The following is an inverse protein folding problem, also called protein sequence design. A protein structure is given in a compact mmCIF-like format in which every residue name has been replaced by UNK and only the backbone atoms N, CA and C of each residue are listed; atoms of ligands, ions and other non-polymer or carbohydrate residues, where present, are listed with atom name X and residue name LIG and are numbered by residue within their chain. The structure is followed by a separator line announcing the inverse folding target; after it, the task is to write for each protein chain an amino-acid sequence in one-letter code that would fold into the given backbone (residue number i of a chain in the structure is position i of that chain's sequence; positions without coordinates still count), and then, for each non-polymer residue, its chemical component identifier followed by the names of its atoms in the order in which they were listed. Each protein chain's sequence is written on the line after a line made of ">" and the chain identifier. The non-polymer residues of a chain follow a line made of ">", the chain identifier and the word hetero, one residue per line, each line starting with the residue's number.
data_IF_139678837325
#
_entry.id   IF_139678837325
#
_cell.length_a   1.000
_cell.length_b   1.000
_cell.length_c   1.000
_cell.angle_alpha   90.00
_cell.angle_beta   90.00
_cell.angle_gamma   90.00
#
_symmetry.space_group_name_H-M   'P 1'
#
loop_
_entity.id
_entity.type
_entity.pdbx_description
1 polymer ?
#
# COMPACT_ATOMS: atom_id res chain seq x y z
N UNK A 1 -15.20 -31.97 3.91
CA UNK A 1 -15.24 -31.65 2.29
C UNK A 1 -14.02 -30.78 2.18
N UNK A 2 -13.61 -29.73 2.67
CA UNK A 2 -12.09 -29.16 3.04
C UNK A 2 -10.48 -29.88 2.91
N UNK A 3 -10.63 -30.75 4.42
CA UNK A 3 -10.08 -31.52 4.32
C UNK A 3 -10.00 -32.84 3.32
N UNK A 4 -10.97 -33.07 2.83
CA UNK A 4 -10.89 -34.29 2.27
C UNK A 4 -10.46 -33.33 0.76
N UNK A 5 -10.64 -32.32 0.80
CA UNK A 5 -10.23 -31.48 -1.23
C UNK A 5 -8.43 -31.59 -0.70
N UNK A 6 -8.04 -30.94 0.46
CA UNK A 6 -6.12 -31.58 0.49
C UNK A 6 -6.26 -32.42 0.69
N UNK A 7 -6.75 -33.64 1.20
CA UNK A 7 -6.14 -34.60 0.93
C UNK A 7 -6.07 -35.14 -0.31
N UNK A 8 -7.04 -34.83 -1.11
CA UNK A 8 -6.65 -35.13 -2.38
C UNK A 8 -6.27 -34.34 -3.40
N UNK A 9 -5.83 -33.36 -3.02
CA UNK A 9 -4.84 -32.17 -3.85
C UNK A 9 -3.46 -33.20 -4.33
N UNK A 10 -3.07 -32.48 -6.03
CA UNK A 10 -1.96 -33.34 -6.28
C UNK A 10 -0.51 -32.74 -5.16
N UNK A 11 -0.48 -32.19 -4.62
CA UNK A 11 0.15 -31.51 -3.83
C UNK A 11 0.44 -32.53 -2.72
N UNK A 12 -0.59 -33.21 -1.96
CA UNK A 12 -0.30 -33.85 -1.31
C UNK A 12 -0.25 -35.82 -1.35
N UNK A 13 -0.51 -36.29 -2.98
CA UNK A 13 -0.64 -36.96 -3.26
C UNK A 13 0.58 -37.46 -3.70
N UNK A 14 1.85 -36.93 -4.13
CA UNK A 14 2.65 -36.97 -4.23
C UNK A 14 3.16 -38.34 -3.58
N UNK A 15 4.23 -38.99 -4.42
CA UNK A 15 5.11 -40.30 -3.73
C UNK A 15 6.14 -39.48 -2.93
N UNK A 16 6.34 -39.97 -1.72
CA UNK A 16 7.23 -39.93 -0.70
C UNK A 16 8.75 -40.54 -1.47
N UNK A 17 9.34 -39.46 -2.17
CA UNK A 17 10.60 -39.55 -2.43
C UNK A 17 11.92 -39.24 -1.64
N UNK A 18 12.71 -40.10 -1.60
CA UNK A 18 14.07 -39.86 -0.67
C UNK A 18 14.68 -38.71 -1.69
N UNK A 19 15.60 -37.57 -0.29
CA UNK A 19 16.26 -36.68 -1.38
C UNK A 19 17.43 -37.12 -2.37
N UNK A 20 17.53 -37.84 -2.60
CA UNK A 20 18.26 -38.75 -4.02
C UNK A 20 17.55 -38.98 -5.03
N UNK A 21 16.29 -39.53 -4.93
CA UNK A 21 15.27 -39.51 -6.40
C UNK A 21 14.36 -38.17 -6.42
N UNK A 22 14.60 -37.23 -5.88
CA UNK A 22 14.13 -36.00 -5.90
C UNK A 22 15.00 -35.08 -6.39
N UNK A 23 16.67 -35.16 -6.34
CA UNK A 23 17.84 -34.61 -7.34
C UNK A 23 17.30 -35.25 -8.80
N UNK A 24 16.93 -36.28 -8.92
CA UNK A 24 16.96 -36.71 -10.47
C UNK A 24 15.59 -36.28 -10.83
N UNK A 25 14.48 -36.49 -9.94
CA UNK A 25 13.04 -35.86 -10.52
C UNK A 25 12.93 -33.91 -10.69
N UNK A 26 13.39 -33.41 -10.04
CA UNK A 26 13.65 -32.16 -10.06
C UNK A 26 13.54 -31.35 -11.66
N UNK A 27 12.59 -31.04 -12.09
CA UNK A 27 13.10 -30.10 -13.22
C UNK A 27 13.82 -28.99 -13.38
N UNK A 28 14.27 -28.77 -13.13
CA UNK A 28 15.39 -27.50 -12.97
C UNK A 28 14.85 -26.51 -12.91
N UNK A 29 13.40 -25.95 -12.77
CA UNK A 29 12.70 -24.57 -13.05
C UNK A 29 12.10 -24.78 -11.51
N UNK A 30 12.20 -23.57 -10.77
CA UNK A 30 11.03 -23.81 -9.67
C UNK A 30 9.74 -23.87 -10.16
N UNK A 31 8.90 -24.01 -9.05
CA UNK A 31 7.45 -24.33 -9.55
C UNK A 31 6.64 -22.92 -8.77
N UNK A 32 6.95 -21.45 -8.72
CA UNK A 32 6.63 -20.15 -8.42
C UNK A 32 4.76 -20.53 -7.89
N UNK A 33 4.34 -21.15 -9.60
CA UNK A 33 2.65 -21.52 -8.96
C UNK A 33 2.10 -22.85 -8.04
N UNK A 34 2.94 -24.11 -7.95
CA UNK A 34 2.34 -24.36 -6.84
C UNK A 34 2.89 -23.91 -5.43
N UNK A 35 4.01 -23.30 -5.45
CA UNK A 35 3.63 -22.55 -4.07
C UNK A 35 2.64 -21.75 -3.56
N UNK A 36 2.75 -21.21 -4.52
CA UNK A 36 1.13 -20.13 -4.43
C UNK A 36 -0.14 -20.83 -4.57
N UNK A 37 -0.25 -21.60 -4.99
CA UNK A 37 -1.67 -22.47 -5.05
C UNK A 37 -1.79 -23.35 -3.58
N UNK A 38 -0.69 -23.96 -2.83
CA UNK A 38 -0.42 -23.83 -1.60
C UNK A 38 -0.87 -23.37 -0.64
N UNK A 39 -0.34 -22.02 -0.37
CA UNK A 39 -0.29 -20.96 0.33
C UNK A 39 -1.58 -20.66 -0.17
N UNK A 40 -2.50 -20.12 -1.47
CA UNK A 40 -3.77 -19.98 -1.27
C UNK A 40 -4.61 -21.05 -0.79
N UNK A 41 -4.43 -22.27 -0.60
CA UNK A 41 -5.02 -23.28 -0.38
C UNK A 41 -5.34 -23.74 1.01
N UNK A 42 -4.02 -22.88 2.22
CA UNK A 42 -3.43 -23.02 3.21
C UNK A 42 -4.44 -21.65 4.17
N UNK A 43 -4.81 -20.94 3.68
CA UNK A 43 -5.27 -19.22 4.18
C UNK A 43 -6.62 -19.44 3.34
N UNK A 44 -7.29 -19.88 2.24
CA UNK A 44 -9.09 -19.80 2.03
C UNK A 44 -9.82 -20.28 3.11
N UNK A 45 -11.14 -19.21 3.48
CA UNK A 45 -12.08 -20.00 3.84
C UNK A 45 -12.69 -20.93 3.09
N UNK A 46 -13.05 -21.71 3.03
CA UNK A 46 -13.26 -22.85 2.60
C UNK A 46 -15.08 -23.11 2.15
N UNK A 47 -15.78 -21.71 2.84
CA UNK A 47 -16.81 -22.16 2.51
C UNK A 47 -17.10 -20.27 1.72
N UNK A 48 -16.33 -19.48 1.61
CA UNK A 48 -16.32 -18.69 0.51
C UNK A 48 -15.23 -18.82 -0.70
N UNK A 49 -14.57 -19.47 -0.51
CA UNK A 49 -13.50 -20.09 -1.42
C UNK A 49 -12.67 -18.89 -1.78
N UNK A 50 -11.99 -18.20 -0.70
CA UNK A 50 -11.49 -16.74 -1.00
C UNK A 50 -10.50 -16.66 0.35
N UNK A 51 -9.65 -15.92 0.18
CA UNK A 51 -8.88 -15.37 1.51
C UNK A 51 -9.49 -14.19 1.91
N UNK A 52 -9.91 -14.18 3.13
CA UNK A 52 -10.96 -13.47 3.57
C UNK A 52 -9.85 -12.12 4.77
N UNK A 53 -9.56 -11.35 3.84
CA UNK A 53 -8.92 -9.86 3.95
C UNK A 53 -9.36 -9.60 5.16
N UNK A 54 -10.57 -9.17 5.15
CA UNK A 54 -11.27 -8.46 5.97
C UNK A 54 -11.44 -8.75 7.28
N UNK A 55 -11.14 -10.15 7.52
CA UNK A 55 -11.22 -10.91 8.68
C UNK A 55 -9.59 -11.15 9.26
N UNK A 56 -8.61 -10.80 8.88
CA UNK A 56 -7.26 -10.55 9.17
C UNK A 56 -7.08 -9.48 10.75
N UNK A 57 -7.59 -8.58 10.28
CA UNK A 57 -7.51 -7.64 11.39
C UNK A 57 -8.44 -7.80 12.72
N UNK A 58 -9.86 -8.68 12.43
CA UNK A 58 -10.48 -9.20 13.36
C UNK A 58 -9.49 -10.28 14.15
N UNK A 59 -9.17 -11.01 13.45
CA UNK A 59 -8.09 -12.49 14.29
C UNK A 59 -7.18 -11.70 14.93
N UNK A 60 -6.50 -10.62 14.43
CA UNK A 60 -5.04 -10.02 14.50
C UNK A 60 -5.85 -9.30 16.20
N UNK A 61 -6.96 -8.16 16.37
CA UNK A 61 -7.27 -8.09 17.74
C UNK A 61 -7.96 -9.26 18.98
N UNK A 62 -8.30 -10.05 17.84
CA UNK A 62 -8.63 -11.32 19.18
C UNK A 62 -7.36 -11.87 19.37
N UNK A 63 -6.22 -12.47 18.51
CA UNK A 63 -5.20 -12.40 19.13
C UNK A 63 -4.56 -11.70 20.09
N UNK A 64 -4.63 -10.50 20.07
CA UNK A 64 -4.21 -9.27 21.55
C UNK A 64 -4.70 -9.73 22.68
N UNK A 65 -5.74 -9.35 22.37
CA UNK A 65 -7.21 -9.93 23.78
C UNK A 65 -6.79 -11.16 24.18
N UNK A 66 -6.55 -12.61 23.56
CA UNK A 66 -5.64 -13.43 24.08
C UNK A 66 -4.32 -13.41 24.96
N UNK A 67 -3.29 -12.97 24.35
CA UNK A 67 -2.23 -12.62 24.59
C UNK A 67 -2.34 -11.69 26.04
N UNK A 68 -3.48 -10.37 26.30
CA UNK A 68 -3.33 -9.71 27.38
C UNK A 68 -4.00 -10.42 28.60
N UNK A 69 -4.79 -12.06 28.06
CA UNK A 69 -5.21 -12.85 28.90
C UNK A 69 -4.32 -13.98 29.26
N UNK A 70 -3.37 -14.18 29.01
CA UNK A 70 -2.62 -15.23 29.29
C UNK A 70 -1.89 -14.91 30.30
N UNK A 71 -1.25 -15.75 30.95
CA UNK A 71 -0.55 -15.45 32.33
C UNK A 71 1.40 -14.93 31.75
N UNK A 72 1.52 -14.07 31.81
CA UNK A 72 3.40 -14.06 31.63
C UNK A 72 4.17 -14.65 31.55
N UNK A 73 3.91 -15.83 31.95
CA UNK A 73 5.43 -16.84 31.94
C UNK A 73 5.28 -18.17 30.71
N UNK A 74 6.26 -16.74 29.68
CA UNK A 74 6.74 -17.19 28.26
C UNK A 74 8.05 -17.69 29.18
N UNK A 75 8.70 -18.80 28.81
CA UNK A 75 9.99 -19.14 29.23
C UNK A 75 11.07 -18.84 27.64
N UNK A 76 10.35 -18.49 26.70
CA UNK A 76 10.96 -18.15 24.82
C UNK A 76 11.22 -16.46 25.15
N UNK A 77 12.43 -16.51 25.37
CA UNK A 77 12.92 -14.89 24.64
C UNK A 77 13.06 -14.62 23.15
N UNK A 78 12.71 -13.93 22.80
CA UNK A 78 13.05 -13.82 21.01
C UNK A 78 14.56 -12.98 20.83
N UNK A 79 15.22 -13.34 20.30
CA UNK A 79 16.39 -11.93 19.80
C UNK A 79 16.72 -12.21 18.41
N UNK A 80 16.28 -10.94 17.66
CA UNK A 80 16.68 -10.49 16.56
C UNK A 80 17.87 -10.86 15.77
N UNK A 81 18.38 -11.66 14.94
CA UNK A 81 19.33 -12.17 14.53
C UNK A 81 19.40 -11.22 13.14
N UNK A 82 18.72 -11.06 12.54
CA UNK A 82 19.25 -10.27 11.38
C UNK A 82 19.00 -11.24 9.93
N UNK A 83 19.35 -10.58 9.02
CA UNK A 83 20.53 -10.02 8.52
C UNK A 83 20.01 -8.50 8.80
N UNK A 84 20.99 -7.19 9.41
CA UNK A 84 20.71 -6.00 9.72
C UNK A 84 21.52 -4.98 8.60
N UNK A 85 22.36 -5.69 7.70
CA UNK A 85 22.65 -5.31 6.68
C UNK A 85 22.40 -5.27 5.55
N UNK A 86 20.83 -6.18 5.50
CA UNK A 86 20.29 -6.17 4.01
C UNK A 86 19.54 -4.96 4.00
N UNK A 87 19.05 -4.14 2.96
CA UNK A 87 18.24 -2.99 2.78
C UNK A 87 17.39 -3.74 2.60
N UNK A 88 15.76 -3.18 2.83
CA UNK A 88 14.62 -3.47 2.45
C UNK A 88 14.42 -2.12 1.58
N UNK A 89 13.12 -2.10 0.71
CA UNK A 89 12.38 -0.67 0.08
C UNK A 89 11.66 -0.25 0.73
N UNK A 90 11.74 1.08 0.88
CA UNK A 90 10.77 1.95 1.72
C UNK A 90 10.49 2.65 0.47
N UNK A 91 8.58 3.16 0.50
CA UNK A 91 7.92 4.03 -0.15
C UNK A 91 7.30 5.20 0.78
N UNK A 92 6.96 5.00 1.77
CA UNK A 92 5.92 6.16 2.49
C UNK A 92 7.14 6.57 3.00
N UNK A 93 7.52 8.25 3.35
CA UNK A 93 8.05 8.67 3.94
C UNK A 93 7.91 9.92 4.25
N UNK A 94 7.60 10.66 5.58
CA UNK A 94 6.78 11.77 6.31
C UNK A 94 8.01 11.89 7.61
N UNK A 95 7.87 13.54 7.64
CA UNK A 95 8.45 14.07 8.75
C UNK A 95 6.96 14.31 9.73
N UNK A 96 7.37 14.05 11.02
CA UNK A 96 6.04 14.11 11.52
C UNK A 96 5.68 15.50 11.76
N UNK A 97 4.52 15.95 11.92
CA UNK A 97 4.32 17.63 11.67
C UNK A 97 4.54 18.29 13.07
N UNK A 98 4.83 17.07 13.94
CA UNK A 98 4.45 17.48 15.37
C UNK A 98 5.50 17.77 15.91
N UNK A 99 6.35 17.21 15.30
CA UNK A 99 7.96 17.90 15.81
C UNK A 99 8.94 18.56 14.78
N UNK A 100 8.62 20.03 15.65
CA UNK A 100 9.05 21.31 15.09
C UNK A 100 10.52 21.22 14.86
N UNK A 101 11.08 20.24 15.58
CA UNK A 101 12.55 20.29 14.98
C UNK A 101 12.67 19.74 14.26
N UNK A 102 12.16 18.29 13.27
CA UNK A 102 12.45 18.00 12.14
C UNK A 102 13.25 16.90 12.68
N UNK A 103 13.48 16.34 13.27
CA UNK A 103 14.04 14.92 13.64
C UNK A 103 12.95 13.36 13.56
N UNK A 104 11.88 14.09 13.86
CA UNK A 104 10.87 12.77 14.26
C UNK A 104 10.80 12.25 12.56
N UNK A 105 10.45 11.32 12.33
CA UNK A 105 10.28 10.44 11.11
C UNK A 105 10.14 9.35 10.98
N UNK A 106 8.99 9.22 9.92
CA UNK A 106 8.16 7.87 9.54
C UNK A 106 8.80 7.33 8.19
N UNK A 107 8.68 5.82 8.77
CA UNK A 107 8.93 5.03 7.28
C UNK A 107 8.66 4.04 6.74
N UNK A 108 7.53 3.91 6.14
CA UNK A 108 7.13 2.51 5.42
C UNK A 108 7.53 1.87 4.46
N UNK A 109 7.58 0.62 4.89
CA UNK A 109 8.49 -0.84 4.18
C UNK A 109 7.38 -1.12 3.24
N UNK A 110 7.95 -1.58 2.32
CA UNK A 110 6.68 -2.58 1.16
C UNK A 110 6.00 -3.64 1.67
N UNK A 111 7.01 -3.92 2.47
CA UNK A 111 6.46 -5.66 3.39
C UNK A 111 7.00 -5.69 4.56
N UNK A 112 7.27 -4.74 5.56
CA UNK A 112 7.38 -4.57 6.49
C UNK A 112 7.18 -3.42 7.49
N UNK A 113 5.79 -3.13 7.52
CA UNK A 113 4.83 -2.58 8.17
C UNK A 113 5.46 -0.75 8.46
N UNK A 114 5.06 -0.81 9.09
CA UNK A 114 5.22 1.09 9.76
C UNK A 114 6.50 1.38 11.07
N UNK A 115 7.55 2.10 10.76
CA UNK A 115 8.55 2.30 11.68
C UNK A 115 8.48 3.77 11.56
N UNK A 116 9.16 4.42 12.95
CA UNK A 116 9.78 5.21 13.12
C UNK A 116 11.06 5.90 13.47
N UNK A 117 11.67 6.77 13.50
CA UNK A 117 12.60 7.07 14.99
C UNK A 117 12.41 8.52 15.00
N UNK A 118 13.01 8.67 16.37
CA UNK A 118 12.85 9.87 17.05
C UNK A 118 13.33 11.01 16.83
N UNK A 119 14.96 10.83 16.45
CA UNK A 119 15.95 11.33 15.58
C UNK A 119 16.42 10.80 14.36
N UNK A 120 15.66 11.59 13.35
CA UNK A 120 17.18 10.60 11.67
C UNK A 120 18.07 11.63 11.25
N UNK A 121 18.45 12.71 12.51
CA UNK A 121 19.61 13.24 12.02
C UNK A 121 21.16 13.26 13.07
N UNK A 122 21.06 11.70 13.38
CA UNK A 122 21.97 11.15 14.09
C UNK A 122 22.37 10.40 12.89
N UNK A 123 24.13 10.02 13.11
CA UNK A 123 24.59 8.77 12.37
C UNK A 123 24.14 8.37 12.07
N UNK A 124 22.65 7.08 13.34
CA UNK A 124 23.01 5.59 13.35
C UNK A 124 21.37 5.77 14.54
N UNK A 125 20.08 6.16 13.49
CA UNK A 125 18.72 6.60 14.26
C UNK A 125 18.59 5.29 14.54
N UNK A 126 17.72 5.10 15.66
CA UNK A 126 17.13 3.84 16.09
C UNK A 126 15.56 4.06 15.71
N UNK A 127 15.24 3.15 15.08
CA UNK A 127 13.97 2.30 14.47
C UNK A 127 13.29 2.29 15.00
N UNK A 128 12.09 2.32 15.37
CA UNK A 128 11.00 1.48 16.50
C UNK A 128 9.69 1.08 15.63
N UNK A 129 9.50 -0.06 15.28
CA UNK A 129 8.20 -0.46 14.66
C UNK A 129 7.25 -0.08 15.35
N UNK A 130 5.83 0.31 14.88
CA UNK A 130 4.58 0.90 15.13
C UNK A 130 4.43 -0.69 15.38
N UNK A 131 3.79 -0.91 16.63
CA UNK A 131 3.06 -2.28 17.09
C UNK A 131 1.85 -2.70 16.40
N UNK A 132 1.95 -4.03 16.62
CA UNK A 132 0.77 -4.54 15.51
C UNK A 132 0.73 -5.42 14.44
N UNK A 133 -0.46 -4.87 13.82
CA UNK A 133 -0.93 -5.11 12.46
C UNK A 133 -0.22 -4.90 11.33
N UNK A 134 1.05 -3.85 11.15
CA UNK A 134 1.74 -3.69 10.42
C UNK A 134 3.06 -4.15 10.29
N UNK A 135 3.13 -5.51 10.82
CA UNK A 135 3.70 -7.04 10.29
C UNK A 135 3.33 -7.56 8.90
N UNK A 136 4.53 -7.12 7.82
CA UNK A 136 3.83 -8.34 6.44
C UNK A 136 3.18 -7.04 6.03
N UNK A 137 2.34 -5.94 6.10
CA UNK A 137 1.82 -5.21 5.34
C UNK A 137 2.96 -4.18 4.68
N UNK A 138 2.55 -3.96 3.58
CA UNK A 138 3.25 -2.67 2.52
C UNK A 138 2.42 -1.45 2.90
N UNK A 139 3.38 -0.77 3.26
CA UNK A 139 3.26 0.80 3.17
C UNK A 139 3.63 1.69 2.01
N UNK A 140 2.52 2.39 1.33
CA UNK A 140 2.47 2.91 -0.08
C UNK A 140 3.06 4.10 0.54
N UNK A 141 2.17 4.62 1.23
CA UNK A 141 2.21 5.88 1.21
C UNK A 141 1.74 6.68 2.27
N UNK A 142 2.18 7.74 2.57
CA UNK A 142 1.69 8.40 4.24
C UNK A 142 1.11 10.23 4.26
N UNK A 143 0.57 10.37 4.68
CA UNK A 143 0.25 11.79 4.65
C UNK A 143 -0.75 12.15 5.83
N UNK A 144 -0.39 13.47 6.48
CA UNK A 144 -1.18 14.15 7.69
C UNK A 144 -2.07 15.12 7.03
N UNK A 145 -3.16 15.21 8.26
CA UNK A 145 -4.13 16.43 7.52
C UNK A 145 -3.65 17.44 8.00
N UNK A 146 -3.46 18.65 7.16
CA UNK A 146 -2.99 19.89 7.73
C UNK A 146 -3.72 20.68 8.50
N UNK A 147 -5.04 20.44 8.38
CA UNK A 147 -5.99 21.30 9.86
C UNK A 147 -5.97 20.94 11.05
N UNK A 148 -5.23 19.31 11.26
CA UNK A 148 -5.30 18.80 12.66
C UNK A 148 -3.90 18.25 12.12
N UNK A 149 -2.95 18.11 12.73
CA UNK A 149 -1.75 17.75 12.34
C UNK A 149 -1.60 16.26 13.30
N UNK A 150 -2.57 16.23 14.35
CA UNK A 150 -2.84 14.77 14.82
C UNK A 150 -3.17 12.97 14.23
N UNK A 151 -3.76 13.82 12.72
CA UNK A 151 -4.61 12.84 12.03
C UNK A 151 -3.42 12.60 10.60
N UNK A 152 -3.31 11.30 10.87
CA UNK A 152 -2.27 10.31 9.43
C UNK A 152 -2.95 9.66 8.94
N UNK A 153 -2.93 9.74 7.82
CA UNK A 153 -3.24 8.52 6.23
C UNK A 153 -2.26 7.64 6.28
N UNK A 154 -2.41 6.15 6.50
CA UNK A 154 -1.37 5.35 5.90
C UNK A 154 -2.48 4.54 4.66
N UNK A 155 -1.81 4.91 3.54
CA UNK A 155 -1.90 3.76 2.58
C UNK A 155 -1.32 2.35 2.45
N UNK A 156 -1.92 1.75 1.76
CA UNK A 156 -1.30 -0.06 1.99
C UNK A 156 -0.98 -0.63 0.47
N UNK A 157 -0.96 -1.87 0.08
CA UNK A 157 -0.28 -2.38 -0.87
C UNK A 157 0.70 -1.58 -1.88
N UNK A 158 1.55 -2.79 -2.77
CA UNK A 158 2.56 -2.00 -3.41
C UNK A 158 1.62 -2.55 -4.55
N UNK A 159 1.11 -1.67 -5.94
CA UNK A 159 0.46 -2.00 -7.13
C UNK A 159 1.54 -1.68 -7.94
N UNK A 160 2.87 -1.94 -8.26
CA UNK A 160 3.83 -1.10 -9.00
C UNK A 160 3.87 -2.58 -10.64
N UNK A 161 3.30 -3.52 -9.55
CA UNK A 161 3.25 -4.65 -10.63
C UNK A 161 4.48 -5.69 -10.52
N UNK A 162 5.41 -5.57 -9.65
CA UNK A 162 6.70 -6.87 -9.64
C UNK A 162 6.09 -8.31 -8.57
N UNK A 163 7.33 -9.18 -9.09
CA UNK A 163 6.49 -10.62 -8.28
C UNK A 163 6.93 -10.48 -6.98
N UNK A 164 7.29 -9.39 -6.68
CA UNK A 164 7.23 -9.50 -4.85
C UNK A 164 6.12 -8.69 -4.32
N UNK A 165 5.08 -8.03 -5.26
CA UNK A 165 4.22 -7.04 -4.70
C UNK A 165 3.18 -7.76 -3.71
N UNK A 166 3.17 -6.96 -2.61
CA UNK A 166 2.06 -7.32 -1.52
C UNK A 166 0.87 -6.74 -1.36
N UNK A 167 -0.18 -7.51 -1.79
CA UNK A 167 -1.84 -6.74 -1.24
C UNK A 167 -1.63 -5.98 -0.18
N UNK A 168 -1.80 -4.99 -0.32
CA UNK A 168 -2.81 -4.31 0.75
C UNK A 168 -3.88 -4.40 1.61
N UNK A 169 -4.45 -3.90 2.43
CA UNK A 169 -5.95 -3.84 3.05
C UNK A 169 -6.37 -2.73 3.57
N UNK A 170 -6.40 -1.82 2.30
CA UNK A 170 -6.77 -0.47 2.82
C UNK A 170 -6.21 0.89 2.74
N UNK A 171 -7.09 1.79 4.03
CA UNK A 171 -6.38 2.86 4.34
C UNK A 171 -6.53 2.88 5.91
N UNK A 172 -5.27 3.02 6.57
CA UNK A 172 -5.38 3.18 8.17
C UNK A 172 -5.09 4.85 8.48
N UNK A 173 -5.65 4.99 9.85
CA UNK A 173 -5.72 6.06 10.59
C UNK A 173 -5.43 6.25 11.55
N UNK A 174 -4.57 7.65 12.46
CA UNK A 174 -4.51 7.49 13.41
C UNK A 174 -5.58 8.54 14.06
N UNK A 175 -5.37 9.06 14.78
CA UNK A 175 -5.91 10.29 15.38
C UNK A 175 -5.26 11.29 16.71
N UNK A 176 -4.04 10.44 17.11
CA UNK A 176 -3.31 10.77 18.00
C UNK A 176 -1.97 10.93 17.68
N UNK A 177 -1.51 11.14 16.90
CA UNK A 177 -0.02 11.71 16.27
C UNK A 177 0.30 10.04 16.02
N UNK A 178 0.11 8.85 15.57
CA UNK A 178 0.59 7.80 15.84
C UNK A 178 0.68 6.70 16.78
N UNK A 179 0.06 6.90 17.99
CA UNK A 179 0.06 6.24 19.23
C UNK A 179 -0.88 4.91 19.11
N UNK A 180 -1.71 5.47 17.87
CA UNK A 180 -2.62 4.39 17.92
C UNK A 180 -3.40 4.41 16.63
N UNK A 181 -3.45 3.12 15.91
CA UNK A 181 -4.13 3.03 14.67
C UNK A 181 -5.34 2.46 14.44
N UNK A 182 -6.60 2.76 13.54
CA UNK A 182 -7.66 2.09 13.23
C UNK A 182 -8.13 2.00 11.61
N UNK A 183 -8.34 0.99 11.03
CA UNK A 183 -8.58 0.41 9.64
C UNK A 183 -9.65 1.38 9.22
N UNK A 184 -9.46 2.37 7.94
CA UNK A 184 -11.14 2.70 8.01
C UNK A 184 -12.01 1.51 7.14
N UNK A 185 -12.73 1.77 7.92
CA UNK A 185 -14.10 0.29 7.41
C UNK A 185 -14.91 0.72 6.05
N UNK A 186 -14.99 1.62 5.05
CA UNK A 186 -15.22 2.15 4.23
C UNK A 186 -14.09 1.64 3.20
N UNK A 187 -12.35 1.16 3.45
CA UNK A 187 -11.40 0.69 2.59
C UNK A 187 -11.71 -0.96 2.74
N UNK A 188 -11.98 -1.21 3.60
CA UNK A 188 -12.01 -2.74 4.26
C UNK A 188 -12.32 -3.82 3.01
N UNK A 189 -11.63 -4.37 2.59
CA UNK A 189 -12.53 -5.83 1.89
C UNK A 189 -12.92 -5.20 0.31
N UNK A 190 -12.18 -3.98 0.32
CA UNK A 190 -13.14 -3.38 -1.07
C UNK A 190 -11.93 -3.41 -2.33
N UNK A 191 -11.91 -4.44 -3.19
CA UNK A 191 -10.37 -4.24 -4.25
C UNK A 191 -10.14 -3.22 -4.51
N UNK A 192 -10.85 -2.07 -4.51
CA UNK A 192 -10.46 -0.74 -5.48
C UNK A 192 -9.35 -0.05 -4.14
N UNK A 193 -8.83 -0.59 -2.86
CA UNK A 193 -8.30 -0.03 -1.84
C UNK A 193 -7.52 -1.45 -1.72
N UNK A 194 -7.14 -2.09 -2.74
CA UNK A 194 -6.23 -3.38 -2.54
C UNK A 194 -4.51 -2.75 -2.82
N UNK A 195 -4.52 -2.06 -3.57
CA UNK A 195 -3.16 -0.86 -3.99
C UNK A 195 -3.36 0.87 -3.79
N UNK A 196 -3.07 1.59 -3.07
CA UNK A 196 -2.66 2.59 -2.63
C UNK A 196 -1.78 3.15 -2.88
N UNK A 197 -1.57 3.93 -4.53
CA UNK A 197 -0.08 4.19 -4.48
C UNK A 197 0.38 5.68 -4.12
N UNK A 198 -0.83 6.74 -3.57
CA UNK A 198 -0.58 7.71 -3.17
C UNK A 198 -1.96 8.55 -2.60
N UNK A 199 -1.67 9.34 -1.39
CA UNK A 199 -2.39 9.75 -0.67
C UNK A 199 -2.06 10.78 -0.05
N UNK A 200 -2.81 12.42 -0.12
CA UNK A 200 -2.58 13.68 -0.12
C UNK A 200 -4.05 13.84 0.39
N UNK A 201 -4.09 15.13 1.63
CA UNK A 201 -4.98 15.54 1.90
C UNK A 201 -4.49 17.50 2.15
N UNK A 202 -5.83 17.90 1.78
CA UNK A 202 -5.81 19.34 1.33
C UNK A 202 -6.21 20.21 2.62
N UNK A 203 -6.30 21.51 3.05
CA UNK A 203 -6.34 22.41 4.20
C UNK A 203 -7.52 21.73 4.79
N UNK A 204 -8.05 21.48 4.26
CA UNK A 204 -10.09 21.57 4.09
C UNK A 204 -9.94 19.91 4.77
N UNK A 205 -9.62 19.19 4.98
CA UNK A 205 -9.33 17.78 5.38
C UNK A 205 -10.13 16.85 4.28
N UNK A 206 -10.13 17.27 3.02
CA UNK A 206 -10.91 16.14 1.91
C UNK A 206 -9.12 15.48 1.91
N UNK A 207 -9.61 14.08 1.77
CA UNK A 207 -9.08 13.05 1.56
C UNK A 207 -8.91 13.02 -0.13
N UNK A 208 -7.44 12.25 -0.71
CA UNK A 208 -7.48 11.87 -2.07
C UNK A 208 -6.55 10.95 -2.18
N UNK A 209 -6.95 9.39 -2.99
CA UNK A 209 -6.22 8.65 -2.56
C UNK A 209 -5.85 8.31 -4.39
N UNK A 210 -4.82 8.08 -4.84
CA UNK A 210 -4.70 7.21 -5.60
C UNK A 210 -4.63 5.83 -5.91
N UNK A 211 -5.98 5.40 -6.55
CA UNK A 211 -5.73 3.60 -6.65
C UNK A 211 -5.62 2.80 -7.75
N UNK A 212 -5.07 1.65 -7.60
CA UNK A 212 -5.18 0.36 -8.66
C UNK A 212 -6.15 -0.54 -8.22
N UNK A 213 -6.83 -0.81 -8.83
CA UNK A 213 -7.54 -2.35 -8.58
C UNK A 213 -6.76 -3.39 -8.08
N UNK A 214 -7.09 -4.34 -7.88
CA UNK A 214 -6.25 -5.64 -7.51
C UNK A 214 -5.94 -6.32 -9.13
N UNK A 215 -5.21 -7.46 -9.68
CA UNK A 215 -4.79 -7.78 -10.34
C UNK A 215 -5.55 -9.04 -10.95
N UNK A 216 -6.54 -9.75 -10.46
CA UNK A 216 -7.01 -10.51 -10.39
C UNK A 216 -8.47 -10.32 -10.59
N UNK A 217 -9.34 -9.38 -9.62
CA UNK A 217 -10.41 -9.55 -9.02
C UNK A 217 -11.58 -8.38 -9.59
N UNK A 218 -10.92 -7.47 -10.30
CA UNK A 218 -11.87 -6.15 -10.85
C UNK A 218 -12.01 -5.48 -10.09
N UNK A 219 -12.63 -3.96 -10.21
CA UNK A 219 -12.62 -2.61 -9.35
C UNK A 219 -11.61 -2.03 -10.01
N UNK A 220 -12.26 -0.53 -9.64
CA UNK A 220 -12.11 0.57 -10.42
C UNK A 220 -11.23 1.40 -9.77
N UNK A 221 -9.75 0.90 -10.39
CA UNK A 221 -8.68 1.85 -10.47
C UNK A 221 -9.30 3.90 -10.51
N UNK A 222 -7.94 4.67 -9.98
CA UNK A 222 -8.30 6.25 -10.65
C UNK A 222 -7.94 7.11 -9.11
N UNK A 223 -8.50 7.66 -8.90
CA UNK A 223 -8.91 8.71 -7.82
C UNK A 223 -9.82 9.05 -7.09
N UNK A 224 -9.61 8.57 -5.84
CA UNK A 224 -10.61 8.93 -4.95
C UNK A 224 -10.83 9.84 -3.92
N UNK A 225 -11.82 10.55 -3.69
CA UNK A 225 -12.13 11.60 -2.73
C UNK A 225 -12.84 10.89 -1.44
N UNK A 226 -12.58 11.19 -0.23
CA UNK A 226 -13.42 11.43 0.67
C UNK A 226 -13.10 13.03 1.12
N UNK A 227 -14.73 13.22 1.76
CA UNK A 227 -14.76 14.41 2.73
C UNK A 227 -15.65 14.37 3.82
N UNK A 228 -15.25 13.40 4.14
CA UNK A 228 -15.68 12.93 5.58
C UNK A 228 -14.95 12.29 6.92
N UNK A 229 -13.64 12.37 6.44
CA UNK A 229 -12.36 11.89 7.19
C UNK A 229 -12.00 10.29 6.75
N UNK A 230 -12.41 9.78 5.73
CA UNK A 230 -12.42 8.57 5.20
C UNK A 230 -13.56 7.34 6.02
N UNK A 231 -14.67 8.37 5.91
CA UNK A 231 -15.78 7.34 5.95
C UNK A 231 -16.36 6.78 4.73
N UNK A 232 -16.54 7.70 3.71
CA UNK A 232 -17.31 7.41 2.34
C UNK A 232 -16.02 7.73 1.46
N UNK A 233 -15.92 7.49 0.09
CA UNK A 233 -15.33 7.73 -0.86
C UNK A 233 -16.11 7.83 -2.26
N UNK A 234 -15.50 8.96 -2.95
CA UNK A 234 -16.49 9.22 -4.21
C UNK A 234 -15.19 8.97 -5.18
N UNK A 235 -15.12 8.02 -6.63
CA UNK A 235 -14.07 7.96 -7.54
C UNK A 235 -14.77 9.69 -8.27
N UNK A 236 -13.52 10.29 -8.40
CA UNK A 236 -13.62 11.48 -8.70
C UNK A 236 -12.84 12.18 -10.02
N UNK A 237 -11.77 10.81 -10.28
CA UNK A 237 -11.40 10.98 -11.93
C UNK A 237 -10.60 9.47 -11.90
N UNK A 238 -11.09 8.99 -13.44
CA UNK A 238 -10.86 7.57 -14.55
C UNK A 238 -10.58 7.68 -14.96
N UNK A 239 -9.82 6.40 -15.57
CA UNK A 239 -9.15 6.48 -16.75
C UNK A 239 -9.95 5.60 -17.90
N UNK A 240 -9.64 6.08 -19.28
CA UNK A 240 -10.09 5.24 -20.66
C UNK A 240 -10.39 4.11 -20.66
N UNK A 241 -9.11 3.18 -20.01
CA UNK A 241 -9.44 1.56 -20.14
C UNK A 241 -10.42 1.07 -18.66
N UNK A 242 -10.53 -0.29 -19.66
CA UNK A 242 -11.13 -0.94 -18.46
C UNK A 242 -10.81 -1.67 -17.19
N UNK A 243 -9.18 -1.32 -16.80
CA UNK A 243 -8.67 -1.12 -15.70
C UNK A 243 -8.44 0.11 -15.54
N UNK A 244 -8.78 0.95 -15.07
CA UNK A 244 -8.10 2.23 -15.11
C UNK A 244 -7.50 2.22 -13.89
N UNK A 245 -5.87 2.97 -13.57
CA UNK A 245 -4.86 3.14 -12.50
C UNK A 245 -4.72 4.54 -12.09
N UNK A 246 -4.74 4.96 -10.83
CA UNK A 246 -4.22 5.49 -10.48
C UNK A 246 -2.45 5.46 -9.55
N UNK A 247 -2.01 6.54 -10.40
CA UNK A 247 -0.69 6.29 -10.20
C UNK A 247 0.14 7.30 -9.05
N UNK A 248 -0.42 8.55 -9.52
CA UNK A 248 0.19 9.68 -8.42
C UNK A 248 -1.22 11.01 -8.30
N UNK A 249 -0.72 11.98 -7.16
CA UNK A 249 -1.85 12.68 -6.82
C UNK A 249 -0.69 13.39 -5.84
N UNK A 250 -0.66 14.68 -6.08
CA UNK A 250 -0.20 16.16 -6.01
C UNK A 250 -0.71 16.90 -5.49
N UNK A 251 -0.89 18.16 -4.44
CA UNK A 251 -1.25 19.07 -3.97
C UNK A 251 -0.14 20.63 -4.34
N UNK A 252 -0.83 21.69 -5.50
CA UNK A 252 0.06 22.55 -5.70
C UNK A 252 0.09 23.09 -4.31
N UNK A 253 0.72 24.54 -3.80
CA UNK A 253 0.65 25.30 -3.29
C UNK A 253 -0.44 26.32 -3.27
N UNK A 254 -1.03 26.43 -4.37
CA UNK A 254 -2.38 26.98 -4.49
C UNK A 254 -3.66 26.48 -4.60
N UNK A 255 -3.40 25.26 -3.81
CA UNK A 255 -4.54 23.97 -3.87
C UNK A 255 -5.18 23.53 -5.01
N UNK A 256 -4.58 23.45 -5.91
CA UNK A 256 -4.98 23.03 -7.57
C UNK A 256 -4.25 21.33 -7.43
N UNK A 257 -4.86 20.50 -7.82
CA UNK A 257 -4.57 19.05 -7.72
C UNK A 257 -4.04 18.50 -8.81
N UNK A 258 -3.26 17.92 -8.91
CA UNK A 258 -2.30 17.28 -10.29
C UNK A 258 -2.37 15.14 -9.74
N UNK A 259 -3.05 15.25 -10.75
CA UNK A 259 -3.52 13.36 -10.99
C UNK A 259 -2.68 12.41 -12.13
N UNK A 260 -1.87 11.58 -11.94
CA UNK A 260 -1.31 11.05 -13.07
C UNK A 260 -2.28 9.73 -13.22
N UNK A 261 -2.47 9.12 -14.37
CA UNK A 261 -3.44 8.10 -14.63
C UNK A 261 -2.68 7.36 -15.56
N UNK A 262 -2.45 5.74 -15.10
CA UNK A 262 -1.72 5.05 -16.13
C UNK A 262 -0.27 4.60 -15.46
N UNK A 263 -0.03 2.99 -15.26
CA UNK A 263 1.00 2.39 -14.69
C UNK A 263 1.97 1.96 -15.90
N UNK A 264 0.71 1.04 -16.90
CA UNK A 264 1.72 0.10 -18.24
C UNK A 264 1.42 0.78 -19.16
N UNK A 265 0.22 1.70 -19.14
CA UNK A 265 -0.44 2.45 -20.53
C UNK A 265 -0.71 3.48 -20.11
N UNK A 266 -0.75 4.77 -20.81
CA UNK A 266 -0.67 6.07 -20.70
C UNK A 266 -2.38 6.57 -20.78
N UNK A 267 -2.72 6.73 -19.45
CA UNK A 267 -4.00 8.08 -20.01
C UNK A 267 -3.76 9.41 -19.41
N UNK A 268 -2.46 9.62 -18.71
CA UNK A 268 -1.80 10.84 -19.21
C UNK A 268 -1.83 11.37 -17.47
N UNK A 269 -1.84 13.18 -17.16
CA UNK A 269 -1.62 13.84 -16.31
C UNK A 269 -2.65 14.92 -16.53
N UNK A 270 -3.36 14.99 -15.16
CA UNK A 270 -4.74 15.49 -15.03
C UNK A 270 -4.28 16.95 -14.08
N UNK A 271 -5.14 18.30 -14.45
CA UNK A 271 -4.94 18.98 -13.67
C UNK A 271 -6.89 19.39 -12.97
N UNK A 272 -7.02 19.65 -11.61
CA UNK A 272 -8.38 20.02 -11.33
C UNK A 272 -8.08 21.44 -10.10
N UNK A 273 -8.91 22.46 -10.61
CA UNK A 273 -8.70 23.60 -9.79
C UNK A 273 -9.46 24.11 -8.68
N UNK A 274 -10.56 22.74 -8.66
CA UNK A 274 -12.10 22.80 -8.22
C UNK A 274 -12.11 21.48 -7.33
N UNK A 275 -11.32 21.69 -6.53
CA UNK A 275 -11.22 20.20 -5.43
C UNK A 275 -11.56 18.98 -6.18
N UNK A 276 -10.84 18.82 -7.65
CA UNK A 276 -11.53 17.42 -7.95
C UNK A 276 -12.81 17.27 -8.42
N UNK A 277 -13.49 18.05 -8.54
CA UNK A 277 -15.32 18.50 -9.22
C UNK A 277 -14.82 17.95 -10.70
N UNK A 278 -13.81 18.33 -11.30
CA UNK A 278 -13.60 18.25 -13.06
C UNK A 278 -11.85 18.50 -13.10
N UNK A 279 -12.17 18.02 -13.93
CA UNK A 279 -10.52 17.68 -14.38
C UNK A 279 -10.35 18.11 -15.73
N UNK A 280 -8.91 18.52 -16.14
CA UNK A 280 -8.11 18.40 -17.40
C UNK A 280 -7.16 17.92 -17.42
N UNK A 281 -7.04 17.45 -18.80
CA UNK A 281 -5.87 16.62 -19.06
C UNK A 281 -4.96 17.48 -19.38
N UNK A 282 -3.79 17.61 -19.20
CA UNK A 282 -2.40 18.42 -19.24
C UNK A 282 -1.55 17.57 -20.65
N UNK A 283 -1.13 16.73 -20.59
CA UNK A 283 -0.50 15.90 -21.38
C UNK A 283 -0.61 16.16 -23.01
N UNK A 284 -0.40 16.66 -23.77
CA UNK A 284 -0.36 16.90 -25.19
C UNK A 284 0.84 17.28 -25.89
N UNK A 285 1.12 16.48 -27.17
CA UNK A 285 1.75 16.58 -28.08
C UNK A 285 2.52 17.84 -28.52
N UNK A 286 1.45 19.09 -28.22
CA UNK A 286 1.18 20.31 -28.83
C UNK A 286 1.44 21.23 -27.74
N UNK A 287 1.79 20.76 -26.45
CA UNK A 287 2.66 21.85 -25.30
C UNK A 287 4.57 20.88 -25.03
N UNK A 288 4.86 19.87 -25.73
CA UNK A 288 5.78 19.67 -26.01
C UNK A 288 5.88 18.46 -24.90
N UNK A 289 4.81 17.59 -24.17
CA UNK A 289 4.60 16.40 -23.59
C UNK A 289 4.98 15.13 -24.27
N UNK A 290 5.83 14.05 -23.58
CA UNK A 290 6.17 13.12 -23.87
C UNK A 290 5.16 12.78 -24.62
N UNK A 291 5.21 11.86 -26.16
CA UNK A 291 4.10 10.74 -26.66
C UNK A 291 3.96 9.71 -26.32
N UNK A 292 4.86 8.56 -25.35
CA UNK A 292 5.80 7.53 -25.41
C UNK A 292 5.82 7.76 -24.16
N UNK A 293 5.30 7.19 -22.91
CA UNK A 293 5.28 7.07 -21.51
C UNK A 293 4.05 6.09 -20.79
N UNK A 294 5.17 5.47 -19.80
CA UNK A 294 4.07 4.63 -19.09
C UNK A 294 3.05 5.00 -17.87
N UNK A 295 4.69 5.35 -16.93
CA UNK A 295 4.02 6.34 -15.63
C UNK A 295 4.28 7.56 -15.50
N UNK A 296 3.82 8.58 -14.72
CA UNK A 296 4.15 9.83 -14.54
C UNK A 296 4.24 9.56 -12.75
N UNK A 297 5.21 10.05 -12.57
CA UNK A 297 5.45 10.70 -11.09
C UNK A 297 5.28 12.24 -10.99
N UNK A 298 4.72 13.04 -10.34
CA UNK A 298 4.45 14.04 -9.79
C UNK A 298 4.98 14.68 -8.66
N UNK A 299 5.57 16.62 -9.02
CA UNK A 299 5.81 16.85 -7.65
C UNK A 299 5.43 18.18 -7.77
N UNK A 300 5.04 19.00 -6.97
CA UNK A 300 4.61 19.99 -6.67
C UNK A 300 5.18 21.03 -6.36
N UNK A 301 5.99 22.01 -6.49
CA UNK A 301 7.13 22.92 -6.01
C UNK A 301 6.38 23.75 -4.53
N UNK A 302 6.62 23.62 -3.09
CA UNK A 302 5.99 24.07 -2.06
C UNK A 302 5.98 26.01 -2.41
N UNK A 303 6.43 26.69 -2.99
CA UNK A 303 6.93 27.92 -2.88
C UNK A 303 6.46 28.28 -4.08
N UNK A 304 6.14 27.40 -5.14
CA UNK A 304 5.04 28.41 -6.56
C UNK A 304 4.50 27.24 -6.90
N UNK A 305 3.06 27.70 -6.79
CA UNK A 305 2.26 26.64 -7.66
C UNK A 305 2.15 26.99 -8.96
N UNK A 306 2.75 27.61 -9.37
CA UNK A 306 3.36 27.52 -11.08
C UNK A 306 4.20 26.94 -11.76
N UNK A 307 5.36 25.81 -11.13
CA UNK A 307 6.04 24.82 -11.10
C UNK A 307 6.13 23.88 -10.55
N UNK A 308 5.55 22.88 -11.70
CA UNK A 308 5.07 21.31 -11.52
C UNK A 308 5.93 20.52 -12.64
N UNK A 309 6.77 19.58 -11.87
CA UNK A 309 7.59 18.74 -11.83
C UNK A 309 7.05 17.29 -12.35
N UNK A 310 6.88 16.57 -14.01
CA UNK A 310 6.42 15.85 -14.15
C UNK A 310 7.65 14.18 -14.48
N UNK A 311 7.73 13.84 -14.05
CA UNK A 311 8.79 12.35 -14.12
C UNK A 311 7.90 11.43 -15.37
N UNK A 312 8.26 10.82 -16.12
CA UNK A 312 7.72 10.21 -16.99
C UNK A 312 8.84 9.35 -17.40
N UNK A 313 8.13 7.75 -17.15
CA UNK A 313 8.95 6.58 -17.81
C UNK A 313 8.36 6.60 -19.33
N UNK A 314 9.85 6.10 -19.52
CA UNK A 314 9.69 5.85 -21.61
C UNK A 314 9.12 4.61 -21.52
N UNK A 315 7.87 4.33 -22.50
CA UNK A 315 8.10 3.13 -22.67
C UNK A 315 9.29 2.02 -23.49
N UNK A 316 8.86 0.86 -22.95
CA UNK A 316 10.48 0.19 -23.49
C UNK A 316 10.53 -0.51 -24.97
#
# INVERSE_FOLDING_TARGET
>A
EFEEYLANHPFNQREHLTPKQWKKKLVKKDRPDLAWEQDFLMTMDPAIKTVPKERLFEAYQYAEELRASMPVNRDASWTEHGPSNVAGRSRAMMFDPNDFENKKFWAGSVSGGLWFTDDITVSNPTWIAVDGFWENIAISTMAYDPSNTLVFYVGTGEGWGNGGAVQGNGIFKTEDGGNSWTQLSSTMGDDTFDFIQKIVVDENGNIFAATRPGYWWGGNGGIYKSSDGGNSWAQVLTGSTDYPKGADIEIAADGALYASLGIFSTDGLFKSVNNGETWSQLNSESNGFPSDFERIEIACAPSDANIVYALCAGGS
#
